data_IF_638778603909
#
_entry.id   IF_638778603909
#
_cell.length_a   1.000
_cell.length_b   1.000
_cell.length_c   1.000
_cell.angle_alpha   90.00
_cell.angle_beta   90.00
_cell.angle_gamma   90.00
#
_symmetry.space_group_name_H-M   'P 1'
#
loop_
_entity.id
_entity.type
_entity.pdbx_description
1 polymer ?
#
# COMPACT_ATOMS: atom_id res chain seq x y z
N UNK A 1 -39.12 -4.01 26.37
CA UNK A 1 -37.83 -3.73 26.10
C UNK A 1 -37.79 -4.00 24.39
N UNK A 2 -38.38 -2.85 23.70
CA UNK A 2 -38.00 -2.43 22.54
C UNK A 2 -36.81 -3.08 21.96
N UNK A 3 -36.29 -3.86 21.05
CA UNK A 3 -35.05 -4.15 20.71
C UNK A 3 -35.08 -3.30 19.35
N UNK A 4 -33.92 -2.59 19.52
CA UNK A 4 -33.57 -1.23 18.29
C UNK A 4 -33.53 -1.84 17.46
N UNK A 5 -33.92 -1.73 16.31
CA UNK A 5 -33.97 -2.13 14.66
C UNK A 5 -32.54 -1.64 13.98
N UNK A 6 -31.81 -0.63 14.64
CA UNK A 6 -30.76 -0.01 14.30
C UNK A 6 -29.85 0.74 15.06
N UNK A 7 -28.63 1.01 15.26
CA UNK A 7 -27.82 2.19 15.69
C UNK A 7 -29.05 2.97 15.73
N UNK A 8 -28.45 4.75 16.68
CA UNK A 8 -29.17 5.68 16.64
C UNK A 8 -28.89 6.30 15.57
N UNK A 9 -29.11 7.76 15.42
CA UNK A 9 -28.88 8.72 14.55
C UNK A 9 -27.85 9.60 15.23
N UNK A 10 -27.56 9.55 16.60
CA UNK A 10 -26.77 10.27 17.26
C UNK A 10 -25.41 9.50 17.37
N UNK A 11 -25.50 8.11 17.29
CA UNK A 11 -24.45 7.41 16.43
C UNK A 11 -23.56 7.59 15.65
N UNK A 12 -24.16 7.88 14.72
CA UNK A 12 -24.52 7.96 13.41
C UNK A 12 -23.63 9.07 13.16
N UNK A 13 -23.72 10.20 13.70
CA UNK A 13 -23.64 11.30 13.70
C UNK A 13 -21.97 11.82 13.90
N UNK A 14 -21.34 11.18 15.01
CA UNK A 14 -19.63 10.43 15.19
C UNK A 14 -19.23 10.14 14.24
N UNK A 15 -20.08 9.49 13.11
CA UNK A 15 -18.80 8.83 12.10
C UNK A 15 -18.76 10.10 10.92
N UNK A 16 -17.50 10.03 10.70
CA UNK A 16 -17.54 11.06 9.40
C UNK A 16 -17.66 10.84 8.32
N UNK A 17 -18.41 9.91 7.70
CA UNK A 17 -18.55 9.17 6.75
C UNK A 17 -20.36 9.76 6.58
N UNK A 18 -20.56 10.23 7.44
CA UNK A 18 -22.23 10.63 7.58
C UNK A 18 -22.76 11.97 7.90
N UNK A 19 -21.00 12.73 7.89
CA UNK A 19 -20.90 14.79 8.17
C UNK A 19 -22.07 14.86 7.38
N UNK A 20 -22.79 15.94 8.08
CA UNK A 20 -23.33 17.10 7.16
C UNK A 20 -24.96 16.28 6.74
N UNK A 21 -25.38 15.09 7.52
CA UNK A 21 -26.82 14.51 7.25
C UNK A 21 -27.46 15.20 8.46
N UNK A 22 -28.75 15.34 7.79
CA UNK A 22 -29.63 15.33 9.34
C UNK A 22 -29.90 14.62 10.29
N UNK A 23 -30.96 14.74 11.32
CA UNK A 23 -31.04 13.50 12.17
C UNK A 23 -31.85 12.46 11.45
N UNK A 24 -32.96 13.04 10.82
CA UNK A 24 -34.40 12.09 9.98
C UNK A 24 -33.08 11.58 8.81
N UNK A 25 -32.47 11.87 8.22
CA UNK A 25 -31.55 11.30 7.27
C UNK A 25 -30.94 10.28 8.14
N UNK A 26 -30.45 10.56 8.81
CA UNK A 26 -29.48 9.57 10.14
C UNK A 26 -30.48 8.42 10.12
N UNK A 27 -32.00 8.78 10.48
CA UNK A 27 -32.76 7.78 10.92
C UNK A 27 -32.71 6.72 9.82
N UNK A 28 -33.40 7.27 8.58
CA UNK A 28 -33.83 6.26 7.35
C UNK A 28 -32.11 5.61 7.30
N UNK A 29 -30.71 5.94 7.12
CA UNK A 29 -29.75 5.18 7.20
C UNK A 29 -29.69 4.10 8.51
N UNK A 30 -29.82 4.46 9.67
CA UNK A 30 -29.64 3.28 10.56
C UNK A 30 -30.75 2.54 10.31
N UNK A 31 -32.28 2.59 9.84
CA UNK A 31 -33.26 1.61 9.33
C UNK A 31 -32.19 0.50 8.44
N UNK A 32 -31.63 1.29 7.63
CA UNK A 32 -30.62 -0.22 6.75
C UNK A 32 -29.96 -0.81 7.65
N UNK A 33 -29.55 -1.07 8.62
CA UNK A 33 -28.46 -1.49 9.59
C UNK A 33 -28.80 -2.77 10.51
N UNK A 34 -28.39 -3.86 10.09
CA UNK A 34 -28.84 -5.25 10.57
C UNK A 34 -28.21 -5.54 11.87
N UNK A 35 -28.49 -5.68 13.05
CA UNK A 35 -27.62 -5.98 13.66
C UNK A 35 -27.41 -7.55 14.09
N UNK A 36 -25.83 -7.53 14.32
CA UNK A 36 -25.26 -9.04 14.05
C UNK A 36 -25.35 -9.68 15.59
N UNK A 37 -25.49 -11.16 15.36
CA UNK A 37 -25.40 -12.01 16.15
C UNK A 37 -24.17 -12.28 16.92
N UNK A 38 -23.85 -12.37 17.90
CA UNK A 38 -22.75 -12.63 19.03
C UNK A 38 -22.00 -13.68 18.54
N UNK A 39 -22.93 -14.81 18.08
CA UNK A 39 -21.96 -16.25 17.94
C UNK A 39 -21.64 -15.94 16.36
N UNK A 40 -21.73 -15.37 15.57
CA UNK A 40 -21.40 -15.15 14.29
C UNK A 40 -19.78 -14.61 14.41
N UNK A 41 -18.89 -15.78 14.52
CA UNK A 41 -17.48 -14.89 14.84
C UNK A 41 -16.52 -16.15 13.52
N UNK A 42 -15.59 -15.39 12.82
CA UNK A 42 -15.47 -14.11 12.98
C UNK A 42 -16.48 -13.01 12.15
N UNK A 43 -16.57 -11.81 12.12
CA UNK A 43 -17.24 -11.62 11.15
C UNK A 43 -17.03 -10.97 9.89
N UNK A 44 -15.58 -11.21 9.36
CA UNK A 44 -15.04 -11.59 8.43
C UNK A 44 -13.51 -12.23 8.19
N UNK A 45 -13.16 -12.83 6.97
CA UNK A 45 -12.16 -13.21 6.89
C UNK A 45 -10.96 -12.76 6.06
N UNK A 46 -9.59 -12.64 6.00
CA UNK A 46 -8.44 -12.53 4.81
C UNK A 46 -8.92 -13.24 3.95
N UNK A 47 -8.78 -11.81 2.66
CA UNK A 47 -9.27 -12.61 1.67
C UNK A 47 -10.87 -13.03 1.61
N UNK A 48 -11.68 -12.52 2.30
CA UNK A 48 -13.49 -12.54 1.91
C UNK A 48 -13.94 -11.38 0.94
N UNK A 49 -14.65 -11.63 0.03
CA UNK A 49 -15.48 -10.84 -0.75
C UNK A 49 -16.07 -9.89 0.07
N UNK A 50 -16.37 -8.38 0.20
CA UNK A 50 -16.81 -7.47 1.32
C UNK A 50 -17.86 -7.23 0.35
N UNK A 51 -18.85 -7.76 1.11
CA UNK A 51 -20.37 -7.12 0.70
C UNK A 51 -21.04 -6.33 1.45
N UNK A 52 -20.11 -6.32 2.52
CA UNK A 52 -21.01 -5.23 3.72
C UNK A 52 -20.37 -4.73 4.71
N UNK A 53 -20.16 -3.56 5.25
CA UNK A 53 -19.45 -2.82 6.44
C UNK A 53 -20.07 -2.89 8.08
N UNK A 54 -19.46 -2.57 8.55
CA UNK A 54 -19.95 -2.57 9.95
C UNK A 54 -19.88 -1.78 11.04
N UNK A 55 -20.72 -1.37 11.68
CA UNK A 55 -20.76 -0.62 12.76
C UNK A 55 -20.34 -1.06 14.49
N UNK A 56 -19.14 -0.68 14.90
CA UNK A 56 -19.43 -0.95 16.60
C UNK A 56 -19.71 0.03 17.39
N UNK A 57 -20.68 0.23 17.95
CA UNK A 57 -21.36 0.73 19.04
C UNK A 57 -21.35 0.48 20.40
N UNK A 58 -20.95 -0.61 20.54
CA UNK A 58 -20.52 -1.04 22.25
C UNK A 58 -19.62 -2.23 22.37
N UNK A 59 -18.69 -2.17 23.03
CA UNK A 59 -17.97 -3.22 22.94
C UNK A 59 -16.39 -2.87 22.67
N UNK A 60 -15.92 -4.38 21.80
CA UNK A 60 -14.40 -4.30 20.75
C UNK A 60 -14.70 -5.23 19.70
N UNK A 61 -13.88 -4.99 18.79
CA UNK A 61 -13.56 -5.61 17.71
C UNK A 61 -12.17 -5.71 17.32
N UNK A 62 -11.53 -6.89 17.23
CA UNK A 62 -10.35 -7.67 17.61
C UNK A 62 -9.76 -7.08 15.53
N UNK A 63 -8.64 -7.12 14.94
CA UNK A 63 -8.37 -6.69 13.61
C UNK A 63 -7.03 -7.81 13.78
N UNK A 64 -6.76 -8.67 13.27
CA UNK A 64 -5.66 -8.93 12.88
C UNK A 64 -5.41 -9.02 11.42
N UNK A 65 -4.36 -9.05 10.99
CA UNK A 65 -3.69 -8.85 9.70
C UNK A 65 -2.67 -9.85 9.98
N UNK A 66 -2.12 -10.84 8.80
CA UNK A 66 -1.03 -11.89 8.82
C UNK A 66 0.44 -11.28 8.95
N UNK A 67 1.55 -11.19 9.86
CA UNK A 67 2.60 -10.83 10.01
C UNK A 67 2.64 -9.25 10.36
N UNK A 68 1.56 -8.69 11.17
CA UNK A 68 1.36 -7.53 11.58
C UNK A 68 0.55 -7.41 13.08
N UNK A 69 0.66 -6.68 13.72
CA UNK A 69 0.48 -6.49 15.39
C UNK A 69 -1.57 -6.36 14.98
N UNK A 70 -2.30 -7.26 16.31
CA UNK A 70 -3.81 -7.23 16.38
C UNK A 70 -3.78 -5.69 16.90
N UNK A 71 -4.45 -4.95 16.15
CA UNK A 71 -5.37 -4.24 16.12
C UNK A 71 -6.99 -3.97 17.21
N UNK A 72 -7.01 -3.33 18.31
CA UNK A 72 -8.43 -3.41 18.70
C UNK A 72 -9.23 -2.26 18.34
N UNK A 73 -10.24 -2.17 18.20
CA UNK A 73 -11.14 -1.25 17.20
C UNK A 73 -12.33 -0.54 19.10
N UNK A 74 -12.37 0.46 19.37
CA UNK A 74 -13.07 0.40 20.55
C UNK A 74 -14.46 1.53 19.62
N UNK A 75 -15.64 1.53 20.10
CA UNK A 75 -16.95 2.63 19.60
C UNK A 75 -16.10 3.93 20.04
N UNK A 76 -16.93 4.81 18.77
CA UNK A 76 -17.67 4.27 17.47
C UNK A 76 -17.43 4.01 16.45
N UNK A 77 -17.09 2.43 15.63
CA UNK A 77 -16.31 2.80 14.96
C UNK A 77 -16.47 1.92 13.60
N UNK A 78 -16.57 2.58 12.25
CA UNK A 78 -16.67 1.57 10.94
C UNK A 78 -15.67 0.86 10.62
N UNK A 79 -16.04 -0.11 9.88
CA UNK A 79 -14.89 -1.58 9.47
C UNK A 79 -15.33 -2.18 8.55
N UNK A 80 -14.43 -1.90 7.41
CA UNK A 80 -14.39 -2.53 6.26
C UNK A 80 -15.32 -1.94 5.29
N UNK A 81 -16.23 -0.48 5.49
CA UNK A 81 -16.65 0.41 4.45
C UNK A 81 -15.68 0.43 3.33
N UNK A 82 -14.14 0.41 3.05
CA UNK A 82 -13.53 0.75 1.96
C UNK A 82 -13.60 -0.48 0.72
N UNK A 83 -13.73 -1.70 1.46
CA UNK A 83 -13.82 -2.93 1.00
C UNK A 83 -15.07 -2.81 0.36
N UNK A 84 -16.45 -2.97 0.94
CA UNK A 84 -17.67 -2.93 1.26
C UNK A 84 -18.04 -2.27 -0.37
N UNK A 85 -17.70 -0.97 -0.54
CA UNK A 85 -18.04 0.22 -1.27
C UNK A 85 -17.18 0.42 -2.54
N UNK A 86 -16.15 -0.79 -2.72
CA UNK A 86 -15.23 -0.76 -3.70
C UNK A 86 -15.10 -2.14 -4.29
N UNK A 87 -15.38 -2.92 -3.68
CA UNK A 87 -15.54 -4.59 -3.92
C UNK A 87 -13.62 -4.94 -3.83
N UNK A 88 -13.31 -4.73 -3.28
CA UNK A 88 -11.84 -4.79 -2.60
C UNK A 88 -12.30 -6.10 -1.82
N UNK A 89 -11.26 -6.91 -1.74
CA UNK A 89 -11.25 -8.38 -0.60
C UNK A 89 -10.78 -7.50 0.69
N UNK A 90 -10.91 -8.25 1.68
CA UNK A 90 -10.90 -7.92 2.97
C UNK A 90 -9.30 -8.28 3.57
N UNK A 91 -8.76 -6.68 4.05
CA UNK A 91 -7.31 -6.75 4.10
C UNK A 91 -6.97 -7.98 5.46
N UNK A 92 -8.05 -8.13 6.58
CA UNK A 92 -7.82 -8.25 7.46
C UNK A 92 -8.89 -9.28 8.03
N UNK A 93 -8.72 -9.83 9.07
CA UNK A 93 -9.71 -10.90 10.05
C UNK A 93 -10.13 -9.83 11.16
N UNK A 94 -11.75 -9.96 11.38
CA UNK A 94 -12.23 -8.91 12.05
C UNK A 94 -12.81 -9.96 13.40
N UNK A 95 -13.06 -9.88 14.67
CA UNK A 95 -13.15 -10.57 15.72
C UNK A 95 -13.82 -10.03 16.60
N UNK A 96 -15.38 -10.37 16.87
CA UNK A 96 -16.21 -9.23 18.05
C UNK A 96 -15.92 -9.80 19.43
N UNK A 97 -15.18 -9.10 20.21
CA UNK A 97 -15.10 -9.56 21.65
C UNK A 97 -16.94 -10.19 22.29
N UNK A 98 -16.95 -10.67 23.51
CA UNK A 98 -18.29 -11.48 24.27
C UNK A 98 -18.51 -9.74 24.44
N UNK A 99 -20.16 -9.31 24.53
CA UNK A 99 -20.61 -8.37 25.06
C UNK A 99 -20.85 -7.04 23.72
N UNK A 100 -20.68 -7.12 22.82
CA UNK A 100 -20.36 -6.44 21.75
C UNK A 100 -21.45 -6.04 21.07
N UNK A 101 -21.89 -4.79 20.57
CA UNK A 101 -22.99 -4.77 20.13
C UNK A 101 -22.47 -3.57 18.55
N UNK A 102 -22.50 -4.82 17.32
CA UNK A 102 -21.94 -4.57 15.74
C UNK A 102 -23.38 -4.77 15.26
N UNK A 103 -23.34 -3.59 14.08
CA UNK A 103 -24.29 -3.64 13.30
C UNK A 103 -23.51 -3.47 11.83
N UNK A 104 -24.22 -4.55 10.90
CA UNK A 104 -23.65 -4.67 9.80
C UNK A 104 -24.86 -3.87 8.35
N UNK A 105 -24.56 -3.30 7.24
CA UNK A 105 -24.95 -2.90 6.51
C UNK A 105 -24.43 -2.99 5.39
N UNK A 106 -25.46 -3.64 4.68
CA UNK A 106 -25.03 -3.72 3.51
C UNK A 106 -25.14 -3.25 2.57
N UNK A 107 -23.67 -3.14 1.81
CA UNK A 107 -22.95 -2.01 0.33
C UNK A 107 -24.57 -2.11 -0.60
N UNK A 108 -25.41 -3.29 -1.00
CA UNK A 108 -26.01 -2.93 -2.07
C UNK A 108 -27.22 -1.91 -1.43
N UNK A 109 -27.39 -2.36 -0.05
CA UNK A 109 -28.49 -1.60 0.57
C UNK A 109 -28.67 -0.14 0.22
N UNK A 110 -27.21 0.64 1.06
CA UNK A 110 -26.77 1.89 0.93
C UNK A 110 -26.36 2.44 -0.20
N UNK A 111 -25.93 1.37 -0.85
CA UNK A 111 -25.93 2.03 -2.65
C UNK A 111 -27.17 2.56 -3.42
N UNK A 112 -28.18 1.45 -2.95
CA UNK A 112 -29.80 1.85 -3.62
C UNK A 112 -30.35 3.01 -3.14
N UNK A 113 -30.24 2.97 -1.80
CA UNK A 113 -30.55 4.52 -0.91
C UNK A 113 -30.05 5.87 -1.24
N UNK A 114 -28.45 5.61 -1.82
CA UNK A 114 -28.22 7.09 -2.27
C UNK A 114 -28.10 7.38 -3.37
N UNK A 115 -28.77 6.26 -4.36
CA UNK A 115 -29.12 6.36 -6.29
C UNK A 115 -30.74 7.15 -5.74
N UNK A 116 -31.19 6.60 -4.79
CA UNK A 116 -32.63 7.23 -4.34
C UNK A 116 -32.63 8.50 -3.87
N UNK A 117 -31.59 9.51 -3.54
CA UNK A 117 -31.06 10.54 -2.70
C UNK A 117 -29.95 11.50 -3.01
N UNK A 118 -30.39 11.54 -3.96
CA UNK A 118 -28.88 12.02 -4.77
C UNK A 118 -28.03 13.02 -4.05
N UNK A 119 -28.85 13.91 -3.68
CA UNK A 119 -28.05 14.78 -2.82
C UNK A 119 -27.18 14.20 -1.59
N UNK A 120 -27.50 13.22 -1.07
CA UNK A 120 -27.04 12.21 0.13
C UNK A 120 -25.65 11.50 -0.39
N UNK A 121 -26.35 11.26 -1.84
CA UNK A 121 -25.12 10.03 -2.72
C UNK A 121 -24.03 11.19 -2.73
N UNK A 122 -24.06 12.26 -3.13
CA UNK A 122 -23.12 12.89 -3.52
C UNK A 122 -21.99 13.23 -2.22
N UNK A 123 -22.86 14.10 -1.19
CA UNK A 123 -22.22 14.55 0.16
C UNK A 123 -21.58 13.47 0.57
N UNK A 124 -22.00 11.58 0.64
CA UNK A 124 -21.32 10.42 1.13
C UNK A 124 -20.45 10.31 0.19
N UNK A 125 -19.87 10.54 -0.74
CA UNK A 125 -19.11 10.20 -1.65
C UNK A 125 -17.54 11.24 -1.35
N UNK A 126 -18.38 12.16 -1.40
CA UNK A 126 -17.18 13.30 -0.51
C UNK A 126 -16.66 13.31 0.58
N UNK A 127 -17.42 12.74 1.72
CA UNK A 127 -16.91 12.55 2.73
C UNK A 127 -16.20 11.06 2.81
N UNK A 128 -16.50 10.13 1.96
CA UNK A 128 -15.47 8.82 1.48
C UNK A 128 -14.23 9.55 1.27
N UNK A 129 -14.38 10.07 0.10
CA UNK A 129 -13.26 10.42 -0.91
C UNK A 129 -11.95 11.42 0.03
N UNK A 130 -12.61 12.16 1.50
CA UNK A 130 -11.95 12.53 1.82
C UNK A 130 -11.52 11.75 3.23
N UNK A 131 -12.15 10.66 3.80
CA UNK A 131 -11.70 9.73 4.25
C UNK A 131 -10.63 8.79 3.68
N UNK A 132 -10.28 8.68 2.31
CA UNK A 132 -9.90 8.08 1.90
C UNK A 132 -8.14 8.81 1.75
N UNK A 133 -8.49 10.23 1.44
CA UNK A 133 -7.40 11.09 1.36
C UNK A 133 -6.38 11.22 2.42
N UNK A 134 -6.97 11.26 3.58
CA UNK A 134 -6.73 11.26 5.03
C UNK A 134 -5.88 10.33 5.10
N UNK A 135 -6.28 8.79 4.86
CA UNK A 135 -5.75 7.60 5.03
C UNK A 135 -4.30 7.63 4.45
N UNK A 136 -4.23 7.97 3.01
CA UNK A 136 -3.38 7.74 2.21
C UNK A 136 -2.41 8.67 2.56
N UNK A 137 -2.71 10.17 2.88
CA UNK A 137 -1.62 11.00 3.71
C UNK A 137 -1.05 10.43 4.84
N UNK A 138 -1.96 10.12 5.79
CA UNK A 138 -0.87 9.02 6.96
C UNK A 138 -0.23 8.38 6.64
N UNK A 139 -0.83 7.18 5.46
CA UNK A 139 0.02 6.03 5.06
C UNK A 139 1.45 6.59 4.44
N UNK A 140 1.22 7.66 3.84
CA UNK A 140 2.56 8.52 3.02
C UNK A 140 3.31 8.58 3.63
N UNK A 141 3.01 9.61 5.14
CA UNK A 141 3.89 10.12 6.17
C UNK A 141 4.97 9.08 6.84
N UNK A 142 3.86 7.65 7.27
CA UNK A 142 4.67 6.68 7.85
C UNK A 142 5.56 6.03 6.89
N UNK A 143 5.05 5.97 5.48
CA UNK A 143 6.18 5.52 4.75
C UNK A 143 7.57 6.03 4.91
N UNK A 144 7.45 7.66 4.66
CA UNK A 144 8.49 8.60 5.03
C UNK A 144 9.49 8.70 5.81
N UNK A 145 8.75 8.06 7.19
CA UNK A 145 9.18 8.22 8.72
C UNK A 145 10.23 6.81 8.58
N UNK A 146 9.54 5.82 8.14
CA UNK A 146 10.29 4.31 7.86
C UNK A 146 11.17 4.45 7.02
N UNK A 147 11.39 5.05 6.08
CA UNK A 147 12.34 5.53 4.77
C UNK A 147 13.83 6.29 5.54
N UNK A 148 13.05 7.24 6.38
CA UNK A 148 14.22 8.10 7.00
C UNK A 148 14.71 7.67 8.22
N UNK A 149 14.24 6.41 9.30
CA UNK A 149 14.96 5.59 9.93
C UNK A 149 15.74 4.28 9.19
N UNK A 150 15.49 4.07 8.35
CA UNK A 150 15.91 3.09 7.79
C UNK A 150 17.10 3.22 7.13
N UNK A 151 17.00 4.90 6.37
CA UNK A 151 18.05 5.07 5.89
C UNK A 151 19.16 5.36 6.61
N UNK A 152 19.10 6.28 7.98
CA UNK A 152 19.60 6.99 9.30
C UNK A 152 20.38 5.28 9.66
N UNK A 153 19.86 4.13 9.58
CA UNK A 153 19.98 3.17 9.83
C UNK A 153 21.60 2.59 9.22
N UNK A 154 20.97 2.61 7.81
CA UNK A 154 22.13 2.34 7.06
C UNK A 154 23.63 3.25 6.97
N UNK A 155 23.51 4.65 7.30
CA UNK A 155 24.47 5.17 7.70
C UNK A 155 25.49 4.81 8.67
N UNK A 156 24.50 4.40 9.64
CA UNK A 156 25.14 3.88 11.34
C UNK A 156 26.04 2.58 10.99
N UNK A 157 25.09 2.07 10.52
CA UNK A 157 25.65 0.24 9.76
C UNK A 157 27.33 0.46 9.37
N UNK A 158 27.37 1.42 7.91
CA UNK A 158 28.62 1.72 7.54
C UNK A 158 29.87 2.57 7.96
N UNK A 159 29.43 3.09 9.11
CA UNK A 159 30.03 3.68 10.17
C UNK A 159 30.46 2.77 10.77
N UNK A 160 30.34 2.23 11.61
CA UNK A 160 30.41 0.69 12.46
C UNK A 160 30.93 -0.18 11.77
N UNK A 161 30.66 -0.62 10.63
CA UNK A 161 31.76 -1.35 9.83
C UNK A 161 32.99 -0.53 9.39
N UNK A 162 33.01 1.05 9.02
CA UNK A 162 34.61 1.40 8.65
C UNK A 162 35.26 1.52 10.11
N UNK A 163 34.62 1.55 11.18
CA UNK A 163 34.95 1.19 12.60
C UNK A 163 36.16 -0.11 12.67
N UNK A 164 35.06 -0.82 12.13
CA UNK A 164 35.60 -2.14 12.64
C UNK A 164 37.35 -2.81 11.84
N UNK A 165 37.25 -1.84 10.32
CA UNK A 165 38.21 -2.00 9.24
C UNK A 165 39.24 -1.24 10.19
N UNK A 166 38.87 -0.09 10.60
CA UNK A 166 40.06 0.98 10.94
C UNK A 166 40.57 0.49 12.97
N UNK A 167 40.15 -0.60 13.50
CA UNK A 167 40.28 -1.13 14.82
C UNK A 167 41.40 -2.12 14.37
N UNK A 168 42.24 -2.44 15.36
CA UNK A 168 42.95 -3.41 15.95
C UNK A 168 42.56 -5.02 15.52
N UNK A 169 42.59 -5.56 14.40
CA UNK A 169 42.47 -7.02 14.48
C UNK A 169 42.22 -7.79 15.61
N UNK A 170 40.60 -8.23 15.58
CA UNK A 170 40.53 -8.91 17.04
C UNK A 170 39.68 -10.38 16.18
N UNK A 171 39.91 -11.39 16.67
CA UNK A 171 38.88 -12.61 16.07
C UNK A 171 37.36 -12.29 16.10
N UNK A 172 36.70 -11.55 16.38
CA UNK A 172 35.50 -10.76 16.15
C UNK A 172 35.78 -9.42 14.60
N UNK A 173 36.69 -9.08 14.69
CA UNK A 173 36.47 -8.23 13.69
C UNK A 173 35.42 -8.47 12.40
N UNK A 174 36.50 -10.02 11.80
CA UNK A 174 36.08 -10.61 10.96
C UNK A 174 34.84 -11.01 10.42
N UNK A 175 34.33 -11.52 11.73
CA UNK A 175 32.18 -12.10 12.03
C UNK A 175 31.64 -11.25 12.17
N UNK A 176 32.13 -9.35 12.55
CA UNK A 176 30.69 -8.40 13.01
C UNK A 176 31.29 -7.63 11.32
N UNK A 177 32.51 -7.56 10.65
CA UNK A 177 32.33 -6.86 9.28
C UNK A 177 31.17 -8.14 8.38
N UNK A 178 31.49 -8.84 8.18
CA UNK A 178 30.60 -10.02 7.33
C UNK A 178 28.80 -9.91 8.21
N UNK A 179 29.02 -9.92 9.12
CA UNK A 179 27.37 -9.22 9.57
C UNK A 179 26.82 -8.02 9.14
N UNK A 180 27.72 -6.84 9.29
CA UNK A 180 27.32 -5.56 9.35
C UNK A 180 27.53 -5.90 7.59
N UNK A 181 28.21 -6.57 6.34
CA UNK A 181 28.36 -5.68 4.66
C UNK A 181 26.87 -6.99 4.60
N UNK A 182 26.65 -7.94 4.99
CA UNK A 182 25.19 -8.69 4.87
C UNK A 182 24.19 -7.93 5.26
N UNK A 183 24.20 -7.03 6.90
CA UNK A 183 22.79 -6.45 6.55
C UNK A 183 23.11 -5.43 5.86
N UNK A 184 23.90 -4.15 5.36
CA UNK A 184 24.28 -3.50 4.64
C UNK A 184 23.79 -3.80 3.14
N UNK A 185 24.05 -5.07 2.49
CA UNK A 185 23.66 -5.42 1.31
C UNK A 185 22.31 -6.13 1.53
N UNK A 186 21.47 -6.32 2.33
CA UNK A 186 20.36 -6.78 2.30
C UNK A 186 19.33 -5.84 2.35
N UNK A 187 19.73 -4.41 3.39
CA UNK A 187 18.94 -2.84 3.36
C UNK A 187 19.33 -2.88 1.66
N UNK A 188 19.82 -2.93 1.33
CA UNK A 188 19.90 -2.04 -0.26
C UNK A 188 19.03 -2.20 -1.52
N UNK A 189 17.79 -2.76 -0.98
CA UNK A 189 16.81 -3.15 -1.35
C UNK A 189 15.61 -1.78 -1.30
N UNK A 190 16.13 -1.10 -0.02
CA UNK A 190 15.32 0.13 0.03
C UNK A 190 15.09 1.40 -1.17
N UNK A 191 16.19 1.14 -2.12
CA UNK A 191 15.46 2.02 -3.41
C UNK A 191 14.26 1.67 -3.80
N UNK A 192 13.54 2.50 -3.23
CA UNK A 192 12.43 2.11 -4.07
C UNK A 192 12.02 2.13 -5.32
N UNK A 193 11.51 0.69 -6.08
CA UNK A 193 11.31 0.59 -7.53
C UNK A 193 9.73 0.78 -7.15
N UNK A 194 9.33 1.49 -8.30
CA UNK A 194 8.30 1.38 -8.85
C UNK A 194 7.75 0.70 -10.27
N UNK A 195 6.79 -0.22 -9.81
CA UNK A 195 6.44 -1.17 -10.92
C UNK A 195 5.90 0.23 -11.82
N UNK A 196 6.00 -0.18 -13.12
CA UNK A 196 5.43 0.82 -14.10
C UNK A 196 3.57 0.18 -14.47
N UNK A 197 3.02 1.58 -13.85
CA UNK A 197 1.31 1.40 -13.96
C UNK A 197 0.82 1.33 -15.37
N UNK A 198 -0.65 1.16 -15.81
CA UNK A 198 -0.79 0.33 -17.10
C UNK A 198 -0.88 2.06 -17.79
N UNK A 199 -1.36 2.78 -17.27
CA UNK A 199 -1.51 3.98 -17.61
C UNK A 199 -0.07 4.79 -17.83
N UNK A 200 0.67 4.30 -17.41
CA UNK A 200 2.24 4.91 -18.00
C UNK A 200 3.40 3.62 -17.73
N UNK A 201 3.17 2.90 -18.95
CA UNK A 201 3.45 1.54 -19.32
C UNK A 201 5.41 2.17 -19.62
N UNK A 202 6.07 1.07 -19.83
CA UNK A 202 7.55 1.37 -20.16
C UNK A 202 8.16 0.05 -20.42
N UNK A 203 9.35 0.51 -21.32
CA UNK A 203 9.91 -0.24 -22.31
C UNK A 203 11.37 -0.08 -22.17
N UNK A 204 12.16 -1.15 -22.25
CA UNK A 204 13.37 -0.89 -22.87
C UNK A 204 13.44 -1.62 -24.34
N UNK A 205 14.08 -0.86 -25.32
CA UNK A 205 14.71 -1.44 -26.42
C UNK A 205 16.05 -1.87 -26.41
N UNK A 206 16.39 -2.65 -26.66
CA UNK A 206 17.69 -3.45 -26.76
C UNK A 206 18.02 -3.56 -28.52
N UNK A 207 19.20 -3.55 -28.94
CA UNK A 207 19.50 -3.71 -30.23
C UNK A 207 18.52 -4.34 -31.12
N UNK A 208 18.09 -5.28 -30.56
CA UNK A 208 16.93 -6.33 -31.51
C UNK A 208 15.62 -7.16 -30.27
N UNK A 209 15.42 -6.36 -29.81
CA UNK A 209 14.37 -6.66 -28.62
C UNK A 209 14.16 -5.36 -28.04
N UNK A 210 12.47 -5.66 -27.97
CA UNK A 210 11.60 -4.72 -26.75
C UNK A 210 11.22 -5.47 -25.68
N UNK A 211 11.33 -5.11 -24.24
CA UNK A 211 11.54 -5.43 -23.53
C UNK A 211 10.35 -4.73 -22.14
N UNK A 212 9.43 -5.28 -21.70
CA UNK A 212 8.89 -4.72 -20.71
C UNK A 212 9.40 -4.40 -19.51
N UNK A 213 9.30 -3.35 -19.12
CA UNK A 213 10.35 -3.16 -17.62
C UNK A 213 8.80 -3.28 -16.82
N UNK A 214 9.55 -4.82 -15.49
CA UNK A 214 8.88 -5.05 -14.51
C UNK A 214 8.96 -3.87 -12.97
N UNK A 215 10.14 -3.74 -13.03
CA UNK A 215 10.41 -2.77 -12.04
C UNK A 215 11.25 -1.34 -12.23
N UNK A 216 11.67 -0.62 -11.80
CA UNK A 216 12.40 0.87 -11.99
C UNK A 216 12.34 1.94 -10.71
N UNK A 217 13.96 1.91 -10.71
CA UNK A 217 14.53 2.80 -9.62
C UNK A 217 15.65 3.94 -10.58
N UNK A 218 15.79 4.73 -9.33
CA UNK A 218 16.72 5.67 -9.59
C UNK A 218 18.42 4.79 -10.27
N UNK A 219 18.65 3.78 -9.73
CA UNK A 219 20.35 2.54 -10.01
C UNK A 219 19.50 1.46 -10.30
N UNK A 220 18.78 0.87 -11.01
CA UNK A 220 17.99 0.09 -11.24
C UNK A 220 16.89 -0.25 -12.19
N UNK A 221 17.20 -1.08 -13.29
CA UNK A 221 15.95 -1.71 -14.01
C UNK A 221 15.54 -3.20 -13.80
N UNK A 222 14.64 -3.60 -13.82
CA UNK A 222 14.23 -5.02 -14.30
C UNK A 222 13.46 -5.25 -15.08
N UNK A 223 13.72 -5.76 -16.19
CA UNK A 223 13.06 -6.11 -17.75
C UNK A 223 12.96 -7.83 -18.13
N UNK A 224 11.84 -7.69 -18.02
CA UNK A 224 11.18 -9.09 -18.92
C UNK A 224 11.80 -9.32 -20.77
N UNK A 225 12.82 -10.29 -20.51
CA UNK A 225 13.51 -10.49 -21.68
C UNK A 225 12.74 -11.66 -22.10
N UNK A 226 12.65 -12.00 -23.83
CA UNK A 226 12.12 -12.78 -24.59
C UNK A 226 13.10 -13.98 -24.70
N UNK A 227 13.82 -14.03 -24.26
CA UNK A 227 14.66 -14.83 -24.89
C UNK A 227 15.69 -15.27 -23.44
N UNK A 228 16.57 -15.97 -24.12
CA UNK A 228 17.92 -16.32 -23.04
C UNK A 228 18.09 -14.58 -22.46
N UNK A 229 18.23 -14.55 -21.33
CA UNK A 229 18.67 -13.18 -20.96
C UNK A 229 20.25 -13.25 -20.78
N UNK A 230 21.32 -12.01 -21.19
CA UNK A 230 22.99 -12.05 -20.84
C UNK A 230 23.10 -12.82 -19.50
N UNK A 231 23.99 -13.07 -19.17
CA UNK A 231 24.61 -13.84 -18.02
C UNK A 231 25.14 -12.51 -17.01
N UNK A 232 24.89 -12.73 -15.91
CA UNK A 232 24.97 -11.85 -15.13
C UNK A 232 26.78 -10.90 -15.24
N UNK A 233 27.15 -10.06 -14.98
CA UNK A 233 28.13 -9.19 -15.05
C UNK A 233 28.39 -8.30 -16.39
N UNK A 234 27.66 -8.82 -17.24
CA UNK A 234 27.38 -8.67 -19.11
C UNK A 234 27.27 -6.78 -18.56
N UNK A 235 27.79 -5.88 -19.48
CA UNK A 235 27.23 -4.59 -20.13
C UNK A 235 26.45 -4.83 -21.28
N UNK A 236 25.41 -4.51 -20.66
CA UNK A 236 23.65 -4.14 -22.09
C UNK A 236 23.79 -2.91 -21.51
N UNK A 237 23.66 -2.05 -23.13
CA UNK A 237 22.94 -0.35 -23.52
C UNK A 237 21.15 -0.77 -24.09
N UNK A 238 20.90 0.23 -24.00
CA UNK A 238 19.27 0.06 -24.43
C UNK A 238 19.00 1.83 -24.55
N UNK A 239 17.40 1.80 -25.07
CA UNK A 239 16.95 2.57 -25.02
C UNK A 239 15.61 2.84 -23.98
N UNK A 240 15.29 3.64 -22.63
CA UNK A 240 14.12 3.26 -22.19
C UNK A 240 13.25 4.16 -22.52
N UNK A 241 12.18 3.79 -22.64
CA UNK A 241 10.86 4.07 -23.22
C UNK A 241 9.70 4.52 -21.92
N UNK A 242 9.80 6.15 -21.27
CA UNK A 242 8.78 5.91 -20.10
C UNK A 242 7.83 6.90 -20.67
N UNK A 243 7.17 6.42 -20.53
CA UNK A 243 5.89 7.61 -20.80
C UNK A 243 6.13 8.38 -22.12
N UNK A 244 6.24 8.18 -23.22
CA UNK A 244 6.84 9.07 -24.40
C UNK A 244 8.23 9.67 -24.22
N UNK A 245 8.79 9.57 -23.13
CA UNK A 245 10.42 9.79 -23.06
C UNK A 245 11.09 8.89 -23.43
N UNK A 246 12.33 9.05 -24.50
CA UNK A 246 13.00 8.15 -24.25
C UNK A 246 14.48 8.60 -23.61
N UNK A 247 15.10 7.80 -22.75
CA UNK A 247 16.15 7.65 -21.91
C UNK A 247 17.30 6.70 -22.63
N UNK A 248 18.62 6.87 -23.35
CA UNK A 248 19.58 6.20 -23.11
C UNK A 248 19.60 5.54 -21.77
N UNK A 249 20.22 4.30 -21.29
CA UNK A 249 20.60 3.86 -20.42
C UNK A 249 21.08 2.42 -20.70
N UNK A 250 22.60 2.20 -19.73
CA UNK A 250 23.55 1.31 -20.10
C UNK A 250 23.93 0.56 -18.51
N UNK A 251 24.02 -0.23 -18.52
CA UNK A 251 24.89 -0.45 -17.27
C UNK A 251 25.30 -2.52 -17.42
N UNK A 252 25.08 -2.90 -15.75
CA UNK A 252 25.76 -4.74 -15.95
C UNK A 252 24.22 -4.99 -15.35
N UNK A 253 24.62 -6.21 -15.89
CA UNK A 253 23.53 -7.63 -15.41
C UNK A 253 23.30 -7.55 -13.89
N UNK A 254 23.12 -7.23 -13.07
CA UNK A 254 22.99 -7.12 -11.61
C UNK A 254 22.34 -9.03 -11.12
N UNK A 255 21.88 -9.38 -12.03
CA UNK A 255 20.71 -10.69 -11.71
C UNK A 255 19.74 -10.97 -12.68
N UNK A 256 19.94 -12.12 -12.84
CA UNK A 256 18.84 -13.28 -14.03
C UNK A 256 17.98 -14.08 -13.14
N UNK A 257 16.88 -14.03 -13.60
CA UNK A 257 15.99 -14.74 -12.53
C UNK A 257 14.87 -15.37 -13.39
N UNK A 258 14.82 -16.74 -13.75
CA UNK A 258 14.32 -17.20 -15.38
C UNK A 258 13.95 -15.92 -16.09
N UNK A 259 13.27 -15.80 -16.56
CA UNK A 259 12.85 -14.72 -17.44
C UNK A 259 13.31 -12.85 -17.35
N UNK A 260 13.44 -12.48 -16.27
CA UNK A 260 13.61 -11.10 -15.38
C UNK A 260 15.16 -10.94 -15.72
N UNK A 261 15.54 -9.80 -16.14
CA UNK A 261 16.91 -9.52 -15.96
C UNK A 261 16.60 -8.25 -15.46
N UNK A 262 17.66 -7.99 -13.85
CA UNK A 262 17.99 -6.58 -13.21
C UNK A 262 19.21 -6.08 -13.70
N UNK A 263 19.37 -5.22 -14.11
CA UNK A 263 20.55 -4.28 -14.53
C UNK A 263 20.90 -3.39 -13.57
N UNK A 264 21.95 -2.98 -13.25
CA UNK A 264 22.16 -1.75 -12.66
C UNK A 264 22.93 -0.74 -13.13
N UNK A 265 22.09 0.30 -13.14
CA UNK A 265 22.41 1.40 -14.05
C UNK A 265 23.83 2.34 -14.10
N UNK A 266 24.14 2.70 -14.95
CA UNK A 266 25.46 3.41 -15.10
C UNK A 266 24.90 4.84 -15.01
N UNK A 267 26.19 5.88 -14.90
CA UNK A 267 25.69 6.79 -14.15
C UNK A 267 25.53 7.68 -15.92
N UNK A 268 24.28 8.58 -15.60
CA UNK A 268 23.21 9.04 -16.63
C UNK A 268 24.03 10.53 -16.52
N UNK A 269 23.86 11.22 -17.57
CA UNK A 269 23.82 12.88 -17.53
C UNK A 269 22.58 13.24 -16.85
N UNK A 270 22.78 14.63 -16.35
CA UNK A 270 21.65 15.59 -15.61
C UNK A 270 20.19 15.34 -16.43
N UNK A 271 20.05 15.37 -17.46
CA UNK A 271 19.13 15.62 -18.40
C UNK A 271 18.06 14.25 -18.30
N UNK A 272 18.90 13.86 -18.51
CA UNK A 272 18.28 11.74 -18.02
C UNK A 272 18.25 11.76 -16.83
N UNK A 273 18.72 12.36 -15.97
CA UNK A 273 18.11 12.04 -14.28
C UNK A 273 16.84 12.71 -14.15
N UNK A 274 16.98 13.65 -15.14
CA UNK A 274 15.64 14.47 -14.63
C UNK A 274 14.15 13.84 -15.12
N UNK A 275 14.24 13.47 -16.44
CA UNK A 275 13.48 12.98 -16.48
C UNK A 275 13.01 11.44 -16.56
N UNK A 276 14.09 10.29 -15.81
CA UNK A 276 14.25 9.53 -15.38
C UNK A 276 12.98 9.69 -13.78
N UNK A 277 13.80 10.96 -13.14
CA UNK A 277 12.61 11.21 -11.79
C UNK A 277 11.47 11.73 -11.50
N UNK A 278 11.23 12.14 -13.05
CA UNK A 278 9.96 12.77 -13.34
C UNK A 278 9.03 11.81 -13.93
N UNK A 279 9.70 10.64 -14.42
CA UNK A 279 8.78 9.16 -14.71
C UNK A 279 8.68 8.60 -13.51
N UNK A 280 9.37 8.47 -12.43
CA UNK A 280 9.11 7.71 -11.08
C UNK A 280 8.51 8.73 -10.28
N UNK A 281 8.15 10.01 -9.88
CA UNK A 281 7.57 10.63 -9.48
C UNK A 281 5.94 10.74 -10.01
N UNK A 282 5.38 10.80 -11.25
CA UNK A 282 4.25 10.43 -12.14
C UNK A 282 3.89 9.27 -11.47
N UNK A 283 4.54 8.02 -11.94
CA UNK A 283 4.31 6.73 -11.34
C UNK A 283 3.97 6.13 -9.95
N UNK A 284 5.01 6.82 -9.33
CA UNK A 284 5.08 6.61 -7.39
C UNK A 284 3.37 7.53 -7.64
N UNK A 285 3.12 8.44 -7.91
CA UNK A 285 1.39 9.57 -7.71
C UNK A 285 0.51 8.34 -7.94
N UNK A 286 0.72 8.00 -9.03
CA UNK A 286 -0.68 7.14 -9.89
C UNK A 286 -0.50 5.39 -8.60
N UNK A 287 0.18 4.53 -8.49
CA UNK A 287 0.48 3.95 -7.21
C UNK A 287 -0.21 4.64 -5.83
N UNK A 288 0.07 5.54 -5.33
CA UNK A 288 -0.82 6.22 -4.39
C UNK A 288 -2.49 5.90 -4.52
N UNK A 289 -2.96 6.57 -5.63
CA UNK A 289 -4.61 6.39 -6.13
C UNK A 289 -5.62 5.56 -6.46
N UNK A 290 -4.45 4.46 -7.03
CA UNK A 290 -5.09 2.78 -6.84
C UNK A 290 -4.86 1.96 -5.81
#
# INVERSE_FOLDING_TARGET
MFRRMGPSASELLTIPLFQGFSEDELSEVADLFKHVDEHRQPLFDVNEPATSFYLLTKGEVVLERPGDDTFKLSPTALIGELGALTGLPRSTRATMTPGSTVWALPAKRIQAFLGEHQELGVRFLVNLLGIVADKVHRDQRRIADMRSNLMTTQKELKRLRELVLETVETPLSAPVHDTLDKLITHNRRVNYRVEPPPALAATVRFDNASAAIADISRTHVTVHVAGTPPAQGTWVSGVAQLAGTEIPISGRVHRVTGHKMTMELDLMIDEYVAALEGYLTRAQLLDILC
#
